data_IF_447507392755
#
_entry.id   IF_447507392755
#
_cell.length_a   1.000
_cell.length_b   1.000
_cell.length_c   1.000
_cell.angle_alpha   90.00
_cell.angle_beta   90.00
_cell.angle_gamma   90.00
#
_symmetry.space_group_name_H-M   'P 1'
#
loop_
_entity.id
_entity.type
_entity.pdbx_description
1 polymer ?
#
# COMPACT_ATOMS: atom_id res chain seq x y z
N UNK A 1 58.13 2.77 -12.54
CA UNK A 1 59.15 4.26 -12.22
C UNK A 1 57.97 5.22 -11.56
N UNK A 2 57.40 5.19 -10.66
CA UNK A 2 56.29 6.25 -10.19
C UNK A 2 57.29 7.45 -10.08
N UNK A 3 56.39 8.34 -10.78
CA UNK A 3 56.57 9.77 -10.33
C UNK A 3 54.81 10.66 -10.18
N UNK A 4 54.82 11.03 -9.16
CA UNK A 4 54.35 12.14 -8.62
C UNK A 4 53.97 12.96 -8.89
N UNK A 5 52.65 14.17 -8.45
CA UNK A 5 52.31 15.08 -7.94
C UNK A 5 51.32 15.87 -9.21
N UNK A 6 50.21 16.63 -8.87
CA UNK A 6 50.08 17.98 -7.77
C UNK A 6 48.58 17.79 -7.55
N UNK A 7 47.87 18.24 -6.18
CA UNK A 7 46.88 18.86 -5.85
C UNK A 7 47.03 20.25 -5.58
N UNK A 8 45.88 20.72 -6.47
CA UNK A 8 45.09 21.61 -5.91
C UNK A 8 44.37 22.60 -6.50
N UNK A 9 43.29 23.47 -6.02
CA UNK A 9 41.69 23.16 -6.40
C UNK A 9 41.08 24.24 -7.14
N UNK A 10 39.61 24.73 -7.48
CA UNK A 10 38.53 25.46 -7.48
C UNK A 10 38.36 26.04 -9.13
N UNK A 11 37.39 25.71 -9.65
CA UNK A 11 36.69 26.67 -10.63
C UNK A 11 35.25 26.51 -10.32
N UNK A 12 34.61 27.75 -9.61
CA UNK A 12 33.26 27.66 -9.83
C UNK A 12 32.62 27.58 -10.91
N UNK A 13 31.86 27.02 -11.54
CA UNK A 13 30.66 27.09 -12.71
C UNK A 13 29.53 26.92 -12.61
N UNK A 14 28.77 28.30 -11.81
CA UNK A 14 27.47 28.31 -11.66
C UNK A 14 26.66 28.58 -13.81
N UNK A 15 25.64 27.67 -14.12
CA UNK A 15 24.84 27.83 -14.51
C UNK A 15 24.78 28.31 -15.88
N UNK A 16 24.12 27.88 -17.08
CA UNK A 16 22.76 28.25 -18.21
C UNK A 16 22.24 26.68 -18.38
N UNK A 17 21.39 26.57 -17.56
CA UNK A 17 19.85 26.64 -17.77
C UNK A 17 19.38 26.30 -19.43
N UNK A 18 19.25 25.06 -19.90
CA UNK A 18 18.53 25.16 -21.30
C UNK A 18 17.78 23.66 -21.15
N UNK A 19 16.66 24.54 -21.57
CA UNK A 19 15.25 23.72 -22.00
C UNK A 19 14.72 22.96 -21.01
N UNK A 20 13.89 23.81 -20.15
CA UNK A 20 12.47 23.43 -20.13
C UNK A 20 11.44 22.45 -21.34
N UNK A 21 11.88 21.19 -21.63
CA UNK A 21 10.35 20.58 -21.93
C UNK A 21 10.23 20.23 -20.96
N UNK A 22 9.36 20.72 -19.97
CA UNK A 22 7.79 20.34 -19.41
C UNK A 22 6.94 19.55 -20.81
N UNK A 23 7.25 18.35 -20.54
CA UNK A 23 6.65 17.46 -21.56
C UNK A 23 5.60 17.23 -20.95
N UNK A 24 4.03 17.71 -21.16
CA UNK A 24 2.95 17.51 -20.59
C UNK A 24 2.26 15.90 -21.29
N UNK A 25 3.14 15.40 -21.06
CA UNK A 25 2.83 13.90 -21.14
C UNK A 25 2.14 13.20 -20.23
N UNK A 26 0.79 12.96 -20.51
CA UNK A 26 -0.60 12.51 -19.51
C UNK A 26 0.13 11.05 -19.84
N UNK A 27 0.76 10.03 -18.83
CA UNK A 27 1.27 8.80 -18.57
C UNK A 27 0.75 8.05 -19.19
N UNK A 28 1.02 7.25 -20.61
CA UNK A 28 0.64 6.27 -21.01
C UNK A 28 -0.60 5.61 -19.76
N UNK A 29 -1.60 4.46 -20.16
CA UNK A 29 -2.67 4.27 -18.90
C UNK A 29 -1.42 3.12 -18.28
N UNK A 30 -0.48 2.19 -18.86
CA UNK A 30 0.60 1.07 -18.84
C UNK A 30 1.61 1.67 -17.78
N UNK A 31 1.43 3.58 -17.39
CA UNK A 31 3.40 4.10 -16.56
C UNK A 31 2.27 4.39 -15.65
N UNK A 32 1.02 3.74 -15.29
CA UNK A 32 0.61 5.14 -13.95
C UNK A 32 0.60 3.49 -13.03
N UNK A 33 0.90 4.15 -11.67
CA UNK A 33 1.13 3.70 -10.55
C UNK A 33 -0.31 3.00 -10.38
N UNK A 34 -0.33 1.82 -9.67
CA UNK A 34 -1.57 1.29 -9.05
C UNK A 34 -2.05 2.54 -8.07
N UNK A 35 -3.05 2.51 -7.97
CA UNK A 35 -3.92 3.35 -6.97
C UNK A 35 -5.48 3.10 -6.64
N UNK A 36 -5.81 3.27 -5.26
CA UNK A 36 -7.02 3.17 -4.86
C UNK A 36 -7.92 3.88 -6.10
N UNK A 37 -9.22 3.10 -6.81
CA UNK A 37 -10.32 3.70 -7.69
C UNK A 37 -11.15 4.28 -6.36
N UNK A 38 -12.51 5.02 -7.23
CA UNK A 38 -13.46 5.82 -6.53
C UNK A 38 -14.70 4.89 -6.09
N UNK A 39 -14.66 3.50 -6.64
CA UNK A 39 -15.87 2.51 -6.02
C UNK A 39 -15.20 2.19 -4.79
N UNK A 40 -16.47 2.29 -3.66
CA UNK A 40 -15.93 1.89 -2.34
C UNK A 40 -16.86 0.52 -1.64
N UNK A 41 -16.39 0.17 -0.77
CA UNK A 41 -16.82 -0.90 0.13
C UNK A 41 -18.72 -0.41 0.34
N UNK A 42 -18.79 1.40 0.23
CA UNK A 42 -20.21 1.63 0.79
C UNK A 42 -20.97 1.65 -0.82
N UNK A 43 -20.55 1.10 -1.72
CA UNK A 43 -20.65 1.47 -3.38
C UNK A 43 -21.10 -0.21 -3.82
N UNK A 44 -20.07 -1.08 -3.46
CA UNK A 44 -19.60 -2.39 -4.01
C UNK A 44 -20.04 -3.34 -3.08
N UNK A 45 -21.41 -4.31 -2.64
CA UNK A 45 -21.51 -5.46 -1.80
C UNK A 45 -20.25 -6.48 -1.98
N UNK A 46 -19.44 -6.45 -2.68
CA UNK A 46 -18.30 -7.66 -2.56
C UNK A 46 -17.30 -6.77 -1.88
N UNK A 47 -17.31 -5.79 -2.47
CA UNK A 47 -16.22 -4.94 -1.64
C UNK A 47 -16.65 -5.00 0.04
N UNK A 48 -17.89 -4.57 -0.04
CA UNK A 48 -18.25 -4.70 1.64
C UNK A 48 -18.76 -5.99 2.25
N UNK A 49 -18.20 -7.05 1.27
CA UNK A 49 -18.24 -8.67 1.74
C UNK A 49 -17.08 -8.80 2.53
N UNK A 50 -15.94 -8.41 1.36
CA UNK A 50 -14.46 -8.41 1.94
C UNK A 50 -14.01 -7.41 3.15
N UNK A 51 -14.28 -6.58 2.70
CA UNK A 51 -14.39 -5.53 4.18
C UNK A 51 -14.98 -6.19 5.36
N UNK A 52 -16.00 -6.80 5.68
CA UNK A 52 -16.61 -7.49 6.81
C UNK A 52 -15.68 -8.92 7.63
N UNK A 53 -15.72 -9.77 6.67
CA UNK A 53 -15.09 -10.71 6.37
C UNK A 53 -13.52 -11.07 6.93
N UNK A 54 -12.77 -10.19 5.89
CA UNK A 54 -11.78 -10.02 6.33
C UNK A 54 -10.80 -9.37 6.81
N UNK A 55 -11.03 -7.66 6.20
CA UNK A 55 -10.27 -6.89 6.76
C UNK A 55 -10.72 -5.75 8.23
N UNK A 56 -11.85 -6.26 8.39
CA UNK A 56 -12.21 -5.34 9.62
C UNK A 56 -11.89 -6.74 10.41
N UNK A 57 -11.78 -7.90 11.00
CA UNK A 57 -11.43 -8.68 11.95
C UNK A 57 -9.80 -8.34 12.06
N UNK A 58 -8.83 -8.29 11.17
CA UNK A 58 -7.52 -8.04 11.26
C UNK A 58 -7.53 -6.58 11.38
N UNK A 59 -8.00 -5.39 11.41
CA UNK A 59 -7.97 -4.92 12.03
C UNK A 59 -8.47 -4.40 13.07
N UNK A 60 -9.55 -4.88 13.81
CA UNK A 60 -10.06 -4.64 15.15
C UNK A 60 -8.91 -5.61 15.90
N UNK A 61 -8.33 -6.62 15.27
CA UNK A 61 -7.40 -7.36 17.14
C UNK A 61 -6.54 -6.33 17.00
N UNK A 62 -5.78 -5.76 16.08
CA UNK A 62 -4.44 -4.84 16.54
C UNK A 62 -4.66 -3.25 16.87
N UNK A 63 -5.55 -2.92 16.74
CA UNK A 63 -6.57 -1.28 16.87
C UNK A 63 -7.47 -1.40 17.80
N UNK A 64 -7.61 -0.36 18.48
CA UNK A 64 -9.10 0.09 19.51
C UNK A 64 -9.76 0.89 18.51
N UNK A 65 -11.35 0.67 18.74
CA UNK A 65 -12.32 1.52 17.88
C UNK A 65 -11.82 3.24 17.73
N UNK A 66 -11.58 3.87 18.64
CA UNK A 66 -11.22 4.57 19.07
C UNK A 66 -9.58 5.08 18.72
N UNK A 67 -9.02 4.19 18.03
CA UNK A 67 -7.83 4.60 16.93
C UNK A 67 -8.10 4.80 15.29
N UNK A 68 -9.37 4.36 15.35
CA UNK A 68 -9.82 4.00 13.88
C UNK A 68 -10.80 5.19 13.48
N UNK A 69 -10.28 6.42 12.41
CA UNK A 69 -10.59 7.40 12.32
C UNK A 69 -11.97 7.28 11.16
N UNK A 70 -11.42 6.49 9.89
CA UNK A 70 -11.69 6.25 8.64
C UNK A 70 -11.06 4.37 8.41
N UNK A 71 -12.43 3.49 7.97
CA UNK A 71 -11.48 2.51 7.47
C UNK A 71 -12.79 1.71 6.00
N UNK A 72 -11.68 2.35 4.84
CA UNK A 72 -12.39 1.89 3.31
C UNK A 72 -11.90 0.84 2.89
N UNK A 73 -12.70 0.04 1.50
CA UNK A 73 -11.84 -0.55 1.16
C UNK A 73 -12.25 0.07 -0.58
N UNK A 74 -11.89 -0.71 -1.37
CA UNK A 74 -11.59 0.67 -3.19
C UNK A 74 -11.32 -0.64 -4.02
N UNK A 75 -11.85 -0.78 -5.15
CA UNK A 75 -11.51 -1.35 -6.65
C UNK A 75 -10.01 -0.74 -6.63
N UNK A 76 -9.32 -1.65 -7.05
CA UNK A 76 -8.23 -0.47 -7.66
C UNK A 76 -8.11 -0.24 -9.29
N UNK A 77 -7.20 1.14 -9.39
CA UNK A 77 -7.54 1.12 -10.61
C UNK A 77 -5.59 1.14 -10.79
N UNK A 78 -5.34 0.90 -12.51
CA UNK A 78 -4.22 1.25 -13.31
C UNK A 78 -3.13 0.14 -12.88
N UNK A 79 -3.63 -0.58 -12.21
CA UNK A 79 -3.03 -2.61 -11.81
C UNK A 79 -4.02 -3.55 -12.00
N UNK A 80 -3.70 -4.74 -11.87
CA UNK A 80 -4.73 -5.82 -12.43
C UNK A 80 -5.74 -5.89 -11.96
N UNK A 81 -7.29 -5.93 -12.47
CA UNK A 81 -8.17 -6.16 -12.71
C UNK A 81 -8.96 -6.35 -11.25
N UNK A 82 -9.96 -6.02 -10.40
CA UNK A 82 -10.04 -6.17 -9.33
C UNK A 82 -8.73 -6.46 -8.14
N UNK A 83 -7.77 -6.22 -8.26
CA UNK A 83 -7.42 -5.31 -7.01
C UNK A 83 -7.40 -5.02 -5.97
N UNK A 84 -7.34 -4.90 -4.79
CA UNK A 84 -7.96 -4.02 -3.75
C UNK A 84 -7.22 -3.23 -2.78
N UNK A 85 -7.49 -2.32 -2.27
CA UNK A 85 -6.82 -0.71 -1.81
C UNK A 85 -8.07 -1.12 -0.40
N UNK A 86 -6.94 -1.60 0.80
CA UNK A 86 -7.54 -1.43 2.19
C UNK A 86 -7.05 0.19 2.22
N UNK A 87 -7.49 1.04 2.65
CA UNK A 87 -7.53 2.79 3.17
C UNK A 87 -7.70 2.24 4.90
N UNK A 88 -6.82 2.95 5.36
CA UNK A 88 -7.15 3.18 7.40
C UNK A 88 -6.55 4.47 7.73
N UNK A 89 -7.90 5.04 8.06
CA UNK A 89 -7.15 6.58 8.91
C UNK A 89 -6.92 6.58 10.38
N UNK A 90 -5.92 6.79 10.86
CA UNK A 90 -5.82 6.66 12.39
C UNK A 90 -5.09 8.13 12.86
N UNK A 91 -5.09 8.55 14.09
CA UNK A 91 -4.62 9.93 14.34
C UNK A 91 -3.56 10.57 13.32
N UNK A 92 -3.98 11.04 12.79
CA UNK A 92 -2.65 11.83 12.26
C UNK A 92 -2.10 11.26 11.05
N UNK A 93 -2.44 9.82 10.82
CA UNK A 93 -1.70 8.85 9.98
C UNK A 93 -2.85 8.30 8.60
N UNK A 94 -2.11 8.12 7.60
CA UNK A 94 -2.99 7.22 6.58
C UNK A 94 -2.03 5.96 6.18
N UNK A 95 -2.51 4.80 6.60
CA UNK A 95 -2.42 3.96 5.95
C UNK A 95 -3.00 3.20 4.42
N UNK A 96 -2.53 3.15 3.34
CA UNK A 96 -2.96 2.83 2.13
C UNK A 96 -2.27 1.08 1.97
N UNK A 97 -3.07 0.55 1.20
CA UNK A 97 -2.52 -1.22 1.70
C UNK A 97 -3.32 -1.82 0.16
N UNK A 98 -2.31 -2.23 -0.51
CA UNK A 98 -2.60 -3.01 -1.99
C UNK A 98 -2.86 -4.65 -1.61
N UNK A 99 -3.71 -5.30 -1.46
CA UNK A 99 -4.31 -6.57 -1.86
C UNK A 99 -4.74 -6.72 -3.46
N UNK A 100 -3.40 -7.45 -3.60
CA UNK A 100 -3.73 -7.94 -4.91
C UNK A 100 -4.43 -9.59 -5.16
N UNK A 101 -5.01 -8.92 -6.39
CA UNK A 101 -6.20 -9.87 -6.34
C UNK A 101 -6.01 -11.36 -6.61
N UNK A 102 -6.66 -12.06 -5.96
CA UNK A 102 -6.48 -13.45 -5.34
C UNK A 102 -7.21 -14.38 -5.98
N UNK A 103 -8.01 -14.04 -7.57
CA UNK A 103 -9.41 -15.16 -7.62
C UNK A 103 -9.39 -14.77 -9.64
N UNK A 104 -8.76 -14.03 -10.47
CA UNK A 104 -9.91 -14.46 -11.78
C UNK A 104 -8.54 -14.21 -12.93
N UNK A 105 -7.38 -13.97 -12.22
CA UNK A 105 -6.48 -14.24 -13.56
C UNK A 105 -5.27 -14.38 -13.14
N UNK A 106 -4.89 -15.69 -13.51
CA UNK A 106 -3.83 -16.53 -12.85
C UNK A 106 -2.65 -15.42 -13.81
N UNK A 107 -1.96 -15.30 -13.24
CA UNK A 107 -0.45 -14.34 -14.04
C UNK A 107 0.09 -15.72 -13.80
N UNK A 108 0.79 -16.84 -14.98
CA UNK A 108 1.04 -17.57 -14.63
C UNK A 108 3.03 -16.86 -13.87
N UNK A 109 3.31 -15.80 -13.86
CA UNK A 109 4.58 -15.67 -13.49
C UNK A 109 4.57 -15.19 -11.89
N UNK A 110 3.38 -14.96 -10.92
CA UNK A 110 3.23 -14.94 -9.86
C UNK A 110 3.25 -16.35 -9.21
N UNK A 111 4.09 -16.41 -8.46
CA UNK A 111 4.03 -17.86 -7.67
C UNK A 111 2.90 -17.89 -6.71
N UNK A 112 3.23 -16.90 -5.71
CA UNK A 112 2.02 -17.10 -4.36
C UNK A 112 1.34 -15.77 -4.28
N UNK A 113 0.22 -15.74 -5.17
CA UNK A 113 -0.98 -15.22 -4.83
C UNK A 113 -1.70 -15.84 -4.00
N UNK A 114 -2.25 -15.20 -3.21
CA UNK A 114 -3.17 -15.52 -1.75
C UNK A 114 -4.31 -16.18 -2.35
N UNK A 115 -5.33 -17.09 -1.80
CA UNK A 115 -5.77 -18.06 -2.44
C UNK A 115 -7.21 -18.29 -1.72
N UNK A 116 -7.41 -17.20 -0.56
CA UNK A 116 -8.50 -17.48 -0.03
C UNK A 116 -8.47 -16.68 1.24
N UNK A 117 -9.26 -15.93 1.84
CA UNK A 117 -9.99 -15.12 2.73
C UNK A 117 -9.07 -15.50 4.09
N UNK A 118 -8.36 -16.33 4.64
CA UNK A 118 -7.35 -16.59 5.69
C UNK A 118 -5.98 -16.02 4.96
N UNK A 119 -5.64 -16.43 3.78
CA UNK A 119 -4.07 -15.81 3.26
C UNK A 119 -4.67 -14.51 3.30
N UNK A 120 -4.99 -13.67 2.94
CA UNK A 120 -5.73 -12.45 2.38
C UNK A 120 -5.41 -11.54 3.61
N UNK A 121 -5.91 -12.12 5.15
CA UNK A 121 -6.21 -11.80 6.30
C UNK A 121 -4.45 -12.04 6.73
N UNK A 122 -4.01 -13.27 6.62
CA UNK A 122 -2.79 -12.92 6.92
C UNK A 122 -1.48 -11.83 6.30
N UNK A 123 -1.92 -12.25 5.21
CA UNK A 123 -1.03 -10.81 4.49
C UNK A 123 -1.06 -9.55 4.80
N UNK A 124 -2.52 -9.26 5.11
CA UNK A 124 -2.97 -7.96 5.44
C UNK A 124 -2.57 -7.52 7.57
N UNK A 125 -2.33 -8.62 8.11
CA UNK A 125 -2.21 -8.73 9.51
C UNK A 125 -0.63 -8.37 9.45
N UNK A 126 0.40 -9.19 8.76
CA UNK A 126 1.80 -9.00 8.49
C UNK A 126 1.84 -7.30 8.21
N UNK A 127 1.74 -6.79 7.56
CA UNK A 127 1.66 -5.47 7.08
C UNK A 127 1.54 -4.26 7.71
N UNK A 128 0.05 -4.69 8.84
CA UNK A 128 0.00 -4.16 10.06
C UNK A 128 0.31 -4.22 11.22
N UNK A 129 1.34 -5.26 11.21
CA UNK A 129 1.79 -5.32 12.89
C UNK A 129 3.25 -4.62 12.45
N UNK A 130 3.55 -4.57 11.53
CA UNK A 130 4.84 -3.97 11.20
C UNK A 130 4.52 -2.17 10.81
N UNK A 131 3.56 -1.97 10.31
CA UNK A 131 3.17 -0.54 10.36
C UNK A 131 2.79 -0.02 11.56
N UNK A 132 1.97 -0.66 12.22
CA UNK A 132 0.84 0.09 13.34
C UNK A 132 2.54 0.43 14.45
N UNK A 133 3.56 -0.33 14.71
CA UNK A 133 4.62 0.24 15.63
C UNK A 133 5.21 0.92 14.97
N UNK A 134 4.99 1.54 13.66
CA UNK A 134 5.65 3.02 13.53
C UNK A 134 4.76 4.21 13.38
N UNK A 135 3.53 4.46 14.50
CA UNK A 135 2.51 4.99 14.24
C UNK A 135 2.68 5.39 15.50
N UNK A 136 2.36 7.11 15.69
CA UNK A 136 2.72 8.19 16.93
C UNK A 136 2.19 7.41 18.13
N UNK A 137 0.43 7.13 17.96
CA UNK A 137 0.38 6.44 18.94
C UNK A 137 0.77 5.35 19.67
N UNK A 138 1.34 4.24 18.78
CA UNK A 138 1.71 3.01 19.32
C UNK A 138 2.88 2.35 18.80
N UNK A 139 3.78 3.81 19.15
CA UNK A 139 5.50 3.41 18.65
C UNK A 139 6.05 2.35 19.52
N UNK A 140 6.56 1.73 19.47
CA UNK A 140 7.55 0.90 19.71
C UNK A 140 6.17 0.06 20.37
N UNK A 141 4.87 -0.43 20.60
CA UNK A 141 4.58 -1.18 20.55
C UNK A 141 4.31 -2.65 19.78
N UNK A 142 4.78 -3.83 19.94
CA UNK A 142 4.76 -4.40 19.25
C UNK A 142 2.96 -4.85 19.40
N UNK A 143 2.24 -4.99 18.65
CA UNK A 143 0.98 -5.65 18.39
C UNK A 143 0.80 -6.53 17.85
N UNK A 144 0.37 -7.95 17.61
CA UNK A 144 0.26 -9.32 17.35
C UNK A 144 -1.36 -9.44 16.59
N UNK A 145 -1.97 -9.28 15.68
CA UNK A 145 -2.48 -9.67 15.10
C UNK A 145 -3.31 -10.81 15.78
N UNK A 146 -4.43 -11.04 16.14
CA UNK A 146 -5.64 -12.18 16.78
C UNK A 146 -6.86 -12.40 16.51
N UNK A 147 -7.27 -12.89 15.50
CA UNK A 147 -8.30 -12.55 14.48
C UNK A 147 -9.34 -14.09 14.47
N UNK A 148 -10.15 -13.99 14.62
CA UNK A 148 -11.26 -15.35 13.68
C UNK A 148 -11.76 -14.64 12.79
N UNK A 149 -11.76 -15.23 11.48
CA UNK A 149 -12.87 -15.07 10.21
C UNK A 149 -14.41 -15.41 10.38
N UNK A 150 -15.60 -14.86 9.95
CA UNK A 150 -16.50 -15.42 9.99
C UNK A 150 -16.42 -16.46 8.67
N UNK A 151 -17.57 -17.38 9.35
CA UNK A 151 -17.90 -18.59 8.59
C UNK A 151 -18.45 -17.96 7.21
N UNK A 152 -17.75 -18.51 6.30
CA UNK A 152 -18.48 -17.90 4.67
C UNK A 152 -19.51 -17.98 4.12
#
# INVERSE_FOLDING_TARGET
>A
MEEHRRYRPLGTVRARLGGQAAVNAIPLPSQRAPRPGPVTDADDPRLAGLRRRVVEPVVRSLLRPEEVEHLSVHWGLDGRDGDVWVRLDVPGERHEDLLLSPWWTPDPWDVDVPTGDAEVAAHLADRLEDWVCETSFAWGQRRRATYELPEG
#
